data_IF_864005800210
#
_entry.id   IF_864005800210
#
_cell.length_a   1.000
_cell.length_b   1.000
_cell.length_c   1.000
_cell.angle_alpha   90.00
_cell.angle_beta   90.00
_cell.angle_gamma   90.00
#
_symmetry.space_group_name_H-M   'P 1'
#
loop_
_entity.id
_entity.type
_entity.pdbx_description
1 polymer ?
#
# COMPACT_ATOMS: atom_id res chain seq x y z
N UNK A 1 -27.93 -8.51 -5.60
CA UNK A 1 -28.22 -7.24 -5.94
C UNK A 1 -27.67 -5.88 -5.29
N UNK A 2 -26.81 -5.32 -5.75
CA UNK A 2 -26.58 -3.67 -5.35
C UNK A 2 -27.23 -2.57 -4.47
N UNK A 3 -26.84 -2.41 -3.29
CA UNK A 3 -27.86 -1.59 -3.05
C UNK A 3 -27.63 -0.06 -3.82
N UNK A 4 -28.83 0.75 -3.26
CA UNK A 4 -28.63 2.12 -3.68
C UNK A 4 -27.48 2.92 -3.79
N UNK A 5 -27.05 3.32 -4.49
CA UNK A 5 -25.76 3.96 -4.06
C UNK A 5 -25.65 5.31 -3.59
N UNK A 6 -24.61 5.58 -2.68
CA UNK A 6 -24.56 7.06 -1.64
C UNK A 6 -23.71 7.53 -2.10
N UNK A 7 -23.82 8.77 -1.90
CA UNK A 7 -22.38 9.44 -1.70
C UNK A 7 -21.29 9.10 -1.30
N UNK A 8 -21.20 8.23 0.08
CA UNK A 8 -20.27 7.94 0.90
C UNK A 8 -18.99 6.59 0.49
N UNK A 9 -20.54 5.79 -0.41
CA UNK A 9 -20.54 4.58 -1.15
C UNK A 9 -18.56 5.10 -2.36
N UNK A 10 -18.85 5.81 -2.64
CA UNK A 10 -17.97 6.55 -3.59
C UNK A 10 -16.42 7.02 -3.23
N UNK A 11 -16.10 7.33 -1.84
CA UNK A 11 -15.19 7.45 -0.73
C UNK A 11 -14.53 6.64 -1.09
N UNK A 12 -13.20 7.09 -0.87
CA UNK A 12 -12.18 5.80 -0.39
C UNK A 12 -11.63 6.20 0.96
N UNK A 13 -12.03 7.26 1.70
CA UNK A 13 -12.39 7.66 3.12
C UNK A 13 -13.30 7.19 4.23
N UNK A 14 -14.52 6.45 3.86
CA UNK A 14 -15.48 6.15 4.02
C UNK A 14 -15.21 4.58 4.11
N UNK A 15 -15.69 3.68 5.09
CA UNK A 15 -15.59 2.45 5.09
C UNK A 15 -16.36 1.64 4.63
N UNK A 16 -17.71 2.64 3.75
CA UNK A 16 -18.77 2.09 2.98
C UNK A 16 -17.83 1.46 1.26
N UNK A 17 -16.99 2.72 0.95
CA UNK A 17 -16.51 2.53 -0.20
C UNK A 17 -14.98 2.23 -0.66
N UNK A 18 -14.27 2.29 0.57
CA UNK A 18 -12.96 2.05 0.63
C UNK A 18 -12.75 0.68 0.14
N UNK A 19 -11.58 0.49 -0.10
CA UNK A 19 -11.00 -0.99 -0.98
C UNK A 19 -11.11 -1.45 -0.07
N UNK A 20 -11.46 -2.78 1.16
CA UNK A 20 -11.33 -3.27 2.20
C UNK A 20 -10.15 -3.82 2.82
N UNK A 21 -9.44 -3.98 1.84
CA UNK A 21 -7.88 -4.40 1.79
C UNK A 21 -7.03 -3.79 2.28
N UNK A 22 -6.96 -2.82 1.58
CA UNK A 22 -5.98 -1.59 1.75
C UNK A 22 -6.61 -0.37 2.39
N UNK A 23 -8.25 -0.31 2.76
CA UNK A 23 -8.47 0.37 3.56
C UNK A 23 -8.44 1.66 3.21
N UNK A 24 -8.92 2.40 1.75
CA UNK A 24 -8.83 3.32 0.69
C UNK A 24 -7.26 3.84 0.51
N UNK A 25 -6.21 2.84 0.96
CA UNK A 25 -4.83 3.59 0.68
C UNK A 25 -4.50 3.53 -0.84
N UNK A 26 -4.98 2.68 -1.64
CA UNK A 26 -4.41 1.95 -3.09
C UNK A 26 -3.06 1.23 -2.60
N UNK A 27 -2.30 1.31 -1.56
CA UNK A 27 -1.06 0.26 -1.26
C UNK A 27 -1.53 -0.28 -0.04
N UNK A 28 -0.56 -1.27 0.12
CA UNK A 28 -0.40 -2.35 0.99
C UNK A 28 1.09 -2.81 1.62
N UNK A 29 1.17 -2.54 2.56
CA UNK A 29 2.66 -3.20 3.42
C UNK A 29 3.01 -4.63 2.90
N UNK A 30 3.86 -4.96 2.68
CA UNK A 30 4.11 -6.35 2.48
C UNK A 30 5.97 -6.92 3.16
N UNK A 31 6.16 -8.23 3.25
CA UNK A 31 7.57 -8.08 2.93
C UNK A 31 7.88 -8.48 2.01
N UNK A 32 9.20 -7.87 2.17
CA UNK A 32 10.15 -8.11 0.97
C UNK A 32 10.99 -9.16 0.97
N UNK A 33 10.63 -10.08 -0.06
CA UNK A 33 11.67 -11.48 -0.11
C UNK A 33 13.17 -10.67 -0.09
N UNK A 34 13.46 -9.88 -1.08
CA UNK A 34 14.63 -9.52 -1.71
C UNK A 34 15.16 -8.78 -0.83
N UNK A 35 14.68 -7.48 0.45
CA UNK A 35 15.13 -7.77 1.61
C UNK A 35 15.42 -8.16 2.55
N UNK A 36 14.65 -9.49 2.40
CA UNK A 36 15.04 -10.44 4.25
C UNK A 36 15.89 -11.66 3.03
N UNK A 37 16.35 -12.09 1.76
CA UNK A 37 17.03 -12.79 1.23
C UNK A 37 17.71 -11.64 0.74
N UNK A 38 18.73 -10.71 0.92
CA UNK A 38 19.01 -9.81 -0.63
C UNK A 38 20.32 -10.78 -1.28
N UNK A 39 21.11 -11.74 -0.94
CA UNK A 39 22.03 -12.28 -1.64
C UNK A 39 21.73 -13.86 -1.46
N UNK A 40 20.77 -14.32 -2.37
CA UNK A 40 20.41 -16.10 -2.47
C UNK A 40 21.73 -17.05 -2.56
N UNK A 41 22.83 -16.36 -3.30
CA UNK A 41 23.96 -17.05 -2.68
C UNK A 41 25.00 -17.20 -1.34
N UNK A 42 24.54 -16.62 -0.40
CA UNK A 42 24.98 -16.62 0.79
C UNK A 42 24.18 -17.95 1.63
N UNK A 43 24.76 -18.14 2.55
CA UNK A 43 23.93 -19.69 3.21
C UNK A 43 22.96 -18.91 4.48
N UNK A 44 22.50 -19.35 4.65
CA UNK A 44 21.52 -19.03 6.36
C UNK A 44 22.47 -18.90 7.50
N UNK A 45 23.45 -19.84 7.68
CA UNK A 45 24.65 -20.02 8.71
C UNK A 45 25.49 -18.73 8.64
N UNK A 46 25.61 -17.99 7.38
CA UNK A 46 26.67 -17.15 7.50
C UNK A 46 25.29 -15.56 7.18
N UNK A 47 24.22 -15.48 7.65
CA UNK A 47 23.43 -14.44 7.47
C UNK A 47 22.66 -14.39 6.46
N UNK A 48 22.45 -15.31 5.58
CA UNK A 48 21.79 -15.46 4.02
C UNK A 48 20.14 -14.64 4.13
N UNK A 49 19.73 -15.24 5.80
CA UNK A 49 18.27 -14.77 5.61
C UNK A 49 19.09 -13.05 6.85
N UNK A 50 18.98 -12.19 6.24
CA UNK A 50 19.08 -10.80 6.86
C UNK A 50 18.43 -10.94 8.64
N UNK A 51 17.08 -10.95 8.53
CA UNK A 51 16.03 -10.93 9.47
C UNK A 51 16.87 -11.92 10.74
N UNK A 52 17.80 -13.03 10.69
CA UNK A 52 17.92 -13.51 11.60
C UNK A 52 19.63 -13.64 11.85
N UNK A 53 20.37 -12.79 11.15
CA UNK A 53 21.37 -12.47 11.29
C UNK A 53 22.16 -14.01 10.93
N UNK A 54 23.44 -14.09 11.47
CA UNK A 54 24.77 -14.62 11.31
C UNK A 54 23.90 -16.19 12.19
N UNK A 55 24.58 -17.14 12.37
CA UNK A 55 24.12 -18.75 13.23
C UNK A 55 24.23 -18.01 14.50
N UNK A 56 23.30 -18.32 15.24
CA UNK A 56 23.77 -18.37 17.25
C UNK A 56 23.26 -19.82 17.60
N UNK A 57 23.56 -20.19 18.59
CA UNK A 57 22.80 -21.15 19.10
C UNK A 57 21.38 -21.10 19.53
N UNK A 58 20.38 -21.25 19.25
CA UNK A 58 18.84 -20.50 19.68
C UNK A 58 17.75 -21.32 18.60
N UNK A 59 16.83 -21.22 19.65
CA UNK A 59 15.46 -22.12 19.10
C UNK A 59 15.46 -22.27 17.60
N UNK A 60 15.29 -20.90 17.20
CA UNK A 60 14.65 -20.84 15.63
C UNK A 60 15.66 -21.18 14.65
N UNK A 61 17.20 -21.04 15.04
CA UNK A 61 18.56 -21.96 14.33
C UNK A 61 18.30 -23.31 14.21
N UNK A 62 17.79 -23.84 15.44
CA UNK A 62 18.16 -25.68 15.25
C UNK A 62 16.35 -25.86 14.82
N UNK A 63 15.38 -25.30 15.08
CA UNK A 63 14.42 -25.48 14.24
C UNK A 63 14.31 -25.65 12.73
N UNK A 64 15.36 -24.24 12.40
CA UNK A 64 16.01 -24.14 10.88
C UNK A 64 16.63 -25.41 10.64
N UNK A 65 17.95 -25.62 11.22
CA UNK A 65 18.68 -26.99 10.74
C UNK A 65 17.82 -28.09 10.46
N UNK A 66 16.98 -28.38 11.78
CA UNK A 66 15.85 -29.50 11.49
C UNK A 66 14.87 -29.92 10.12
N UNK A 67 14.59 -28.58 9.71
CA UNK A 67 13.86 -28.61 8.53
C UNK A 67 14.88 -28.65 7.33
N UNK A 68 16.31 -28.19 7.20
CA UNK A 68 17.23 -28.46 6.38
C UNK A 68 17.60 -29.79 5.99
N UNK A 69 17.62 -30.79 7.06
CA UNK A 69 17.90 -32.06 7.29
C UNK A 69 17.13 -32.89 6.83
N UNK A 70 15.42 -32.61 6.65
CA UNK A 70 14.56 -33.16 6.47
C UNK A 70 14.44 -32.83 5.01
N UNK A 71 14.96 -31.83 4.56
CA UNK A 71 15.16 -31.73 2.94
C UNK A 71 16.30 -32.05 2.12
N UNK A 72 17.29 -32.94 2.97
CA UNK A 72 18.40 -33.45 2.45
C UNK A 72 19.62 -32.56 2.36
N UNK A 73 19.44 -31.28 2.98
CA UNK A 73 20.59 -29.74 2.79
C UNK A 73 20.45 -30.15 4.19
N UNK A 74 21.89 -28.66 4.18
CA UNK A 74 21.83 -28.11 5.81
C UNK A 74 21.88 -26.91 5.43
N UNK A 75 21.88 -26.00 6.81
CA UNK A 75 21.76 -24.44 6.66
C UNK A 75 23.02 -23.95 6.28
N UNK A 76 24.51 -24.60 6.34
CA UNK A 76 25.40 -23.89 5.57
C UNK A 76 24.88 -24.03 3.76
N UNK A 77 24.48 -24.80 3.11
CA UNK A 77 23.95 -24.91 1.91
C UNK A 77 23.44 -23.48 1.30
N UNK A 78 23.99 -22.84 0.43
CA UNK A 78 23.58 -21.67 -0.49
C UNK A 78 21.85 -21.84 -0.57
N UNK A 79 21.49 -20.55 -0.22
CA UNK A 79 19.63 -20.60 0.18
C UNK A 79 19.36 -20.78 -1.59
N UNK A 80 19.84 -20.52 -2.66
CA UNK A 80 19.70 -20.50 -4.11
C UNK A 80 19.48 -22.53 -4.51
N UNK A 81 20.13 -22.85 -3.44
CA UNK A 81 20.66 -24.54 -3.24
C UNK A 81 19.31 -25.65 -2.57
N UNK A 82 18.83 -24.77 -2.13
CA UNK A 82 17.83 -24.93 -1.14
C UNK A 82 16.41 -25.39 -1.40
N UNK A 83 16.45 -26.60 -1.92
CA UNK A 83 14.94 -26.57 -2.55
C UNK A 83 13.69 -25.60 -1.80
N UNK A 84 12.68 -25.89 -3.05
CA UNK A 84 11.73 -24.30 -2.83
C UNK A 84 10.59 -24.59 -1.90
N UNK A 85 10.39 -25.66 -1.53
CA UNK A 85 9.73 -26.39 -0.42
C UNK A 85 10.43 -26.33 0.95
N UNK A 86 11.35 -26.18 1.08
CA UNK A 86 12.27 -26.18 2.42
C UNK A 86 12.38 -24.60 2.60
N UNK A 87 12.66 -23.92 1.40
CA UNK A 87 12.41 -22.61 1.83
C UNK A 87 11.05 -22.09 1.91
N UNK A 88 9.97 -22.31 1.72
CA UNK A 88 8.78 -21.93 1.72
C UNK A 88 8.75 -22.84 3.31
N UNK A 89 8.35 -23.83 3.80
CA UNK A 89 8.69 -24.07 5.10
C UNK A 89 9.68 -23.34 6.23
N UNK A 90 10.59 -22.81 5.60
CA UNK A 90 11.53 -21.82 6.51
C UNK A 90 10.96 -20.52 6.69
N UNK A 91 10.21 -20.06 5.67
CA UNK A 91 9.68 -18.27 5.24
C UNK A 91 8.27 -18.89 6.37
N UNK A 92 7.55 -19.52 5.84
CA UNK A 92 5.89 -19.80 6.14
C UNK A 92 5.72 -20.44 7.48
N UNK A 93 6.61 -21.28 8.07
CA UNK A 93 6.68 -22.32 9.10
C UNK A 93 5.24 -23.11 8.47
N UNK A 94 5.99 -24.40 9.18
CA UNK A 94 4.74 -25.80 8.70
C UNK A 94 4.22 -26.56 10.02
N UNK A 95 2.51 -27.03 9.46
CA UNK A 95 1.98 -27.07 10.35
C UNK A 95 2.39 -28.40 11.04
N UNK A 96 3.05 -29.37 10.69
CA UNK A 96 4.02 -30.56 11.52
C UNK A 96 5.17 -30.11 12.53
N UNK A 97 4.22 -30.60 13.68
CA UNK A 97 6.06 -30.61 14.53
C UNK A 97 7.13 -31.17 14.22
N UNK A 98 8.21 -30.44 14.67
CA UNK A 98 9.63 -30.43 14.08
C UNK A 98 10.42 -31.25 15.48
N UNK A 99 10.75 -32.12 15.01
CA UNK A 99 11.56 -32.58 16.13
C UNK A 99 13.05 -32.17 16.05
N UNK A 100 13.64 -31.68 17.12
CA UNK A 100 14.55 -31.18 17.69
C UNK A 100 14.90 -31.61 19.00
N UNK A 101 16.94 -32.30 17.95
CA UNK A 101 17.87 -32.73 19.22
C UNK A 101 18.68 -31.95 19.04
N UNK A 102 19.09 -31.58 20.60
CA UNK A 102 20.23 -30.82 20.84
C UNK A 102 20.97 -31.50 22.01
N UNK A 103 22.00 -31.54 21.94
CA UNK A 103 23.28 -32.32 22.82
C UNK A 103 22.77 -31.40 24.21
N UNK A 104 21.99 -30.34 23.82
CA UNK A 104 22.29 -29.01 25.49
C UNK A 104 20.78 -29.33 26.07
N UNK A 105 19.73 -30.19 25.61
CA UNK A 105 18.43 -30.10 26.17
C UNK A 105 18.23 -31.92 26.13
N UNK A 106 19.02 -32.61 26.21
CA UNK A 106 18.82 -34.15 26.51
C UNK A 106 18.90 -34.93 25.55
N UNK A 107 19.06 -36.12 26.06
CA UNK A 107 18.43 -37.44 24.57
C UNK A 107 16.84 -37.32 24.18
N UNK A 108 15.86 -36.73 24.65
CA UNK A 108 14.85 -36.37 24.74
C UNK A 108 14.44 -35.03 23.76
N UNK A 109 14.55 -35.49 22.58
CA UNK A 109 14.28 -34.65 21.49
C UNK A 109 12.63 -33.99 21.74
N UNK A 110 12.17 -32.50 22.03
CA UNK A 110 11.12 -32.03 21.77
C UNK A 110 10.29 -31.58 20.32
N UNK A 111 9.08 -31.83 20.31
CA UNK A 111 8.24 -31.36 18.93
C UNK A 111 8.08 -29.87 19.12
N UNK A 112 8.41 -28.72 18.62
CA UNK A 112 7.94 -27.57 18.73
C UNK A 112 7.27 -27.52 16.71
N UNK A 113 6.43 -26.12 17.02
CA UNK A 113 5.97 -25.42 16.26
C UNK A 113 6.88 -24.73 15.34
N UNK A 114 6.46 -24.71 14.54
CA UNK A 114 7.54 -23.35 13.84
C UNK A 114 6.88 -22.84 12.61
N UNK A 115 6.83 -21.33 13.12
CA UNK A 115 6.10 -20.68 12.70
C UNK A 115 6.64 -19.99 11.43
N UNK A 116 7.85 -20.00 11.10
CA UNK A 116 8.31 -19.26 10.10
C UNK A 116 8.93 -18.08 9.89
N UNK A 117 9.93 -17.82 9.39
CA UNK A 117 10.57 -16.39 9.39
C UNK A 117 9.57 -15.23 9.43
N UNK A 118 8.55 -15.29 8.67
CA UNK A 118 7.70 -14.22 8.08
C UNK A 118 7.20 -13.66 9.43
N UNK A 119 6.18 -14.91 9.95
CA UNK A 119 5.89 -14.43 11.11
C UNK A 119 6.55 -14.06 12.40
N UNK A 120 8.01 -14.43 12.15
CA UNK A 120 8.68 -13.71 13.37
C UNK A 120 9.18 -12.29 12.97
N UNK A 121 9.24 -12.06 11.72
CA UNK A 121 8.99 -10.23 11.67
C UNK A 121 7.65 -9.60 11.75
N UNK A 122 6.77 -10.43 11.23
CA UNK A 122 5.55 -9.59 11.88
C UNK A 122 5.30 -9.52 13.12
N UNK A 123 5.71 -10.23 13.88
CA UNK A 123 5.57 -10.23 14.96
C UNK A 123 6.41 -8.82 16.17
N UNK A 124 7.32 -9.05 15.74
CA UNK A 124 7.57 -7.57 15.64
C UNK A 124 6.90 -5.92 14.82
N UNK A 125 6.32 -6.45 14.37
CA UNK A 125 5.42 -4.80 14.24
C UNK A 125 4.32 -4.58 14.95
N UNK A 126 3.51 -5.90 15.93
CA UNK A 126 2.50 -5.46 16.61
C UNK A 126 2.65 -4.08 17.46
N UNK A 127 1.56 -3.34 17.72
CA UNK A 127 1.37 -1.94 18.24
C UNK A 127 2.00 -2.44 19.87
N UNK A 128 1.94 -3.50 20.74
CA UNK A 128 2.82 -3.87 21.64
C UNK A 128 4.37 -4.40 21.27
N UNK A 129 4.56 -4.04 20.56
CA UNK A 129 6.18 -4.63 20.29
C UNK A 129 7.15 -2.86 20.78
N UNK A 130 8.17 -3.50 21.13
CA UNK A 130 9.19 -2.36 21.69
C UNK A 130 9.43 -1.29 20.34
N UNK A 131 9.34 0.27 20.00
CA UNK A 131 9.78 0.93 19.07
C UNK A 131 10.89 0.71 18.27
N UNK A 132 11.86 0.07 18.90
CA UNK A 132 13.32 -0.32 17.88
C UNK A 132 13.09 -1.85 17.06
N UNK A 133 11.93 -2.68 17.98
CA UNK A 133 11.75 -3.93 16.96
C UNK A 133 10.93 -3.67 15.80
N UNK A 134 9.72 -2.64 16.31
CA UNK A 134 9.10 -2.14 14.92
C UNK A 134 9.75 -1.65 13.59
N UNK A 135 10.57 -0.54 14.23
CA UNK A 135 11.71 0.13 13.43
C UNK A 135 12.69 -0.81 12.89
N UNK A 136 12.97 -1.68 12.96
CA UNK A 136 13.70 -3.31 12.82
C UNK A 136 12.92 -3.75 11.77
N UNK A 137 12.07 -4.10 11.91
CA UNK A 137 11.15 -5.02 10.55
C UNK A 137 10.32 -4.01 9.93
N UNK A 138 10.08 -2.81 10.40
CA UNK A 138 9.41 -2.42 8.79
C UNK A 138 11.21 -2.04 7.75
N UNK A 139 12.19 -2.64 7.85
CA UNK A 139 13.52 -2.57 7.18
C UNK A 139 12.95 -3.76 5.99
N UNK A 140 12.07 -4.55 5.86
CA UNK A 140 11.88 -5.86 5.50
C UNK A 140 10.38 -5.13 4.53
N UNK A 141 9.80 -4.40 5.20
CA UNK A 141 9.02 -3.94 4.34
C UNK A 141 9.09 -3.27 3.11
N UNK A 142 8.01 -3.43 1.82
CA UNK A 142 8.06 -2.71 1.09
C UNK A 142 6.76 -2.33 0.23
N UNK A 143 6.31 -0.78 -0.33
CA UNK A 143 5.02 -0.65 -0.28
C UNK A 143 4.54 -0.90 -1.58
N UNK A 144 3.36 -1.56 -2.25
CA UNK A 144 3.52 -2.23 -3.01
C UNK A 144 1.56 -1.59 -3.58
N UNK A 145 1.13 -1.90 -4.93
CA UNK A 145 0.12 -1.00 -4.86
C UNK A 145 -0.79 -2.56 -4.37
N UNK A 146 -1.98 -2.64 -4.27
CA UNK A 146 -2.92 -3.27 -3.73
C UNK A 146 -3.69 -4.30 -4.50
N UNK A 147 -3.13 -5.74 -4.24
CA UNK A 147 -3.63 -6.46 -5.68
C UNK A 147 -5.24 -6.45 -5.97
N UNK A 148 -5.81 -6.48 -4.84
CA UNK A 148 -7.46 -6.07 -5.19
C UNK A 148 -7.84 -5.21 -5.76
N UNK A 149 -7.59 -3.84 -5.30
CA UNK A 149 -8.20 -2.77 -5.93
C UNK A 149 -7.71 -1.98 -7.22
N UNK A 150 -6.26 -2.36 -7.28
CA UNK A 150 -5.23 -2.07 -8.24
C UNK A 150 -4.64 -0.48 -8.40
N UNK A 151 -4.25 0.17 -7.13
CA UNK A 151 -4.17 1.46 -6.96
C UNK A 151 -5.45 2.01 -6.59
N UNK A 152 -6.83 1.78 -7.23
CA UNK A 152 -8.24 2.17 -7.64
C UNK A 152 -8.71 2.95 -6.49
N UNK A 153 -8.27 1.97 -4.98
CA UNK A 153 -8.85 2.65 -3.60
C UNK A 153 -10.01 2.52 -3.17
N UNK A 154 -11.03 1.70 -3.66
CA UNK A 154 -12.27 1.79 -4.16
C UNK A 154 -12.26 0.56 -3.85
N UNK A 155 -13.89 -0.05 -3.27
CA UNK A 155 -14.19 -1.66 -3.39
C UNK A 155 -14.84 -1.49 -5.01
N UNK A 156 -15.43 -2.85 -4.94
CA UNK A 156 -15.86 -3.19 -6.19
C UNK A 156 -17.02 -2.85 -6.53
N UNK A 157 -18.26 -2.73 -5.81
CA UNK A 157 -19.58 -2.19 -5.86
C UNK A 157 -19.57 -0.58 -6.20
N UNK A 158 -18.13 0.29 -5.87
CA UNK A 158 -18.00 1.38 -6.08
C UNK A 158 -17.81 1.54 -7.69
N UNK A 159 -16.84 0.99 -7.88
CA UNK A 159 -16.21 0.96 -9.31
C UNK A 159 -16.99 0.63 -10.56
N UNK A 160 -18.39 -0.38 -10.14
CA UNK A 160 -19.07 -0.87 -10.85
C UNK A 160 -19.78 0.21 -11.53
N UNK A 161 -20.26 1.54 -10.98
CA UNK A 161 -21.04 2.03 -11.40
C UNK A 161 -19.74 3.39 -12.72
N UNK A 162 -20.48 3.29 -13.58
CA UNK A 162 -19.92 4.49 -14.82
C UNK A 162 -20.69 5.58 -15.36
N UNK A 163 -19.95 6.30 -15.54
CA UNK A 163 -20.66 7.66 -16.21
C UNK A 163 -19.74 7.67 -18.02
N UNK A 164 -20.28 7.56 -18.54
CA UNK A 164 -19.91 7.54 -20.15
C UNK A 164 -19.16 6.57 -20.25
N UNK A 165 -19.23 5.23 -19.71
CA UNK A 165 -18.23 3.91 -19.63
C UNK A 165 -16.72 4.88 -18.79
N UNK A 166 -16.75 4.94 -18.20
CA UNK A 166 -15.82 5.42 -17.05
C UNK A 166 -16.44 5.31 -15.33
N UNK A 167 -15.92 4.87 -14.79
CA UNK A 167 -15.91 4.47 -13.29
C UNK A 167 -15.19 5.70 -12.32
N UNK A 168 -15.48 6.35 -11.34
CA UNK A 168 -15.31 6.88 -10.19
C UNK A 168 -13.27 7.09 -10.65
N UNK A 169 -12.61 5.69 -10.27
CA UNK A 169 -11.54 5.57 -10.12
C UNK A 169 -10.62 6.03 -11.58
N UNK A 170 -11.36 5.48 -12.78
CA UNK A 170 -10.60 6.28 -13.82
C UNK A 170 -10.60 7.43 -13.64
N UNK A 171 -11.96 8.13 -13.68
CA UNK A 171 -11.83 9.87 -13.69
C UNK A 171 -10.84 10.50 -12.59
N UNK A 172 -10.65 9.48 -11.29
CA UNK A 172 -9.57 10.53 -11.00
C UNK A 172 -8.13 10.31 -11.30
N UNK A 173 -7.95 9.47 -12.18
CA UNK A 173 -6.13 8.81 -12.57
C UNK A 173 -6.03 9.76 -13.44
N UNK A 174 -7.22 10.45 -14.55
CA UNK A 174 -6.82 11.40 -15.42
C UNK A 174 -6.06 12.93 -14.56
N UNK A 175 -5.02 13.13 -15.51
CA UNK A 175 -4.47 14.44 -15.32
C UNK A 175 -5.75 15.34 -15.49
N UNK A 176 -5.70 16.49 -14.58
CA UNK A 176 -6.56 17.47 -13.97
C UNK A 176 -7.19 18.45 -15.74
N UNK A 177 -6.04 18.41 -16.05
CA UNK A 177 -6.36 18.98 -17.95
C UNK A 177 -7.52 17.89 -18.91
N UNK A 178 -7.09 16.23 -18.74
CA UNK A 178 -7.93 15.63 -19.17
C UNK A 178 -9.67 15.95 -18.61
N UNK A 179 -9.68 15.61 -17.35
CA UNK A 179 -10.92 15.57 -16.49
C UNK A 179 -11.76 17.24 -16.79
N UNK A 180 -10.85 18.04 -16.76
CA UNK A 180 -11.89 18.74 -16.89
C UNK A 180 -12.29 19.07 -18.97
N UNK A 181 -11.58 18.71 -19.26
CA UNK A 181 -12.08 18.51 -21.30
C UNK A 181 -13.19 17.64 -20.71
N UNK A 182 -12.93 16.24 -19.70
CA UNK A 182 -14.64 15.31 -19.72
C UNK A 182 -15.18 15.99 -19.49
N UNK A 183 -15.15 16.18 -18.11
CA UNK A 183 -16.85 17.34 -17.25
C UNK A 183 -17.27 18.49 -18.07
N UNK A 184 -16.49 18.73 -18.87
CA UNK A 184 -17.13 19.85 -20.10
C UNK A 184 -17.72 19.09 -21.10
N UNK A 185 -17.70 17.90 -21.64
CA UNK A 185 -18.05 17.43 -22.62
C UNK A 185 -19.33 16.55 -22.12
N UNK A 186 -19.32 15.99 -20.91
CA UNK A 186 -20.29 14.88 -20.48
C UNK A 186 -21.64 15.58 -20.48
N UNK A 187 -21.92 16.51 -20.23
CA UNK A 187 -23.49 17.01 -19.84
C UNK A 187 -24.02 17.12 -21.27
N UNK A 188 -23.23 17.16 -22.62
CA UNK A 188 -23.91 16.90 -23.89
C UNK A 188 -24.12 15.15 -24.30
N UNK A 189 -23.65 14.53 -23.65
CA UNK A 189 -24.37 12.79 -23.55
C UNK A 189 -25.32 12.10 -22.91
N UNK A 190 -25.95 13.08 -22.03
CA UNK A 190 -26.74 13.44 -20.46
C UNK A 190 -28.04 13.29 -21.07
N UNK A 191 -29.43 12.55 -20.17
CA UNK A 191 -30.71 13.10 -21.00
C UNK A 191 -31.00 13.85 -20.10
N UNK A 192 -32.04 14.92 -20.60
CA UNK A 192 -32.45 15.96 -20.03
C UNK A 192 -32.28 16.15 -18.75
N UNK A 193 -33.30 15.20 -18.48
CA UNK A 193 -33.44 14.78 -17.24
C UNK A 193 -31.98 14.83 -16.15
N UNK A 194 -31.28 14.16 -16.51
CA UNK A 194 -30.02 13.76 -15.99
C UNK A 194 -29.17 15.79 -16.26
N UNK A 195 -29.50 16.04 -16.74
CA UNK A 195 -28.60 17.27 -17.10
C UNK A 195 -29.09 18.43 -16.34
N UNK A 196 -30.27 18.39 -15.54
CA UNK A 196 -30.92 19.31 -14.87
C UNK A 196 -30.41 18.69 -13.45
N UNK A 197 -30.49 17.49 -13.18
CA UNK A 197 -29.76 16.73 -11.59
C UNK A 197 -28.22 17.56 -11.84
N UNK A 198 -27.54 17.22 -13.03
CA UNK A 198 -26.34 17.40 -12.44
C UNK A 198 -25.42 18.81 -12.70
N UNK A 199 -26.84 20.35 -12.92
CA UNK A 199 -26.33 21.25 -13.55
C UNK A 199 -25.33 22.12 -12.94
N UNK A 200 -26.24 21.88 -11.14
CA UNK A 200 -25.02 22.59 -10.04
C UNK A 200 -23.68 22.00 -9.37
N UNK A 201 -23.71 20.95 -9.74
CA UNK A 201 -22.63 19.75 -9.67
C UNK A 201 -21.61 19.83 -10.31
N UNK A 202 -22.19 19.90 -11.84
CA UNK A 202 -21.09 20.01 -12.81
C UNK A 202 -20.35 21.75 -12.83
N UNK A 203 -21.20 22.73 -12.31
CA UNK A 203 -20.75 23.94 -12.29
C UNK A 203 -19.32 23.72 -11.27
N UNK A 204 -19.99 23.43 -10.20
CA UNK A 204 -18.88 23.65 -8.76
C UNK A 204 -17.75 22.65 -8.97
N UNK A 205 -17.88 21.56 -9.73
CA UNK A 205 -16.78 20.62 -10.44
C UNK A 205 -15.88 21.66 -11.47
N UNK A 206 -16.42 22.16 -12.32
CA UNK A 206 -15.52 22.74 -13.02
C UNK A 206 -15.02 24.14 -12.72
N UNK A 207 -15.74 24.86 -11.79
CA UNK A 207 -14.77 25.91 -11.16
C UNK A 207 -13.89 25.62 -10.08
N UNK A 208 -13.66 24.50 -9.65
CA UNK A 208 -12.89 23.70 -9.20
C UNK A 208 -11.72 23.66 -10.26
N UNK A 209 -12.01 23.02 -11.17
CA UNK A 209 -10.81 22.51 -11.96
C UNK A 209 -10.20 23.24 -12.58
N UNK A 210 -11.03 24.53 -12.81
CA UNK A 210 -10.34 25.38 -13.31
C UNK A 210 -9.38 26.41 -12.01
N UNK A 211 -10.06 26.41 -10.96
CA UNK A 211 -8.73 27.00 -10.11
C UNK A 211 -7.65 26.27 -10.14
N UNK A 212 -7.07 24.77 -9.93
CA UNK A 212 -6.16 23.82 -10.51
C UNK A 212 -5.66 24.11 -11.57
N UNK A 213 -6.13 24.44 -12.48
CA UNK A 213 -6.05 24.80 -13.83
C UNK A 213 -4.86 26.42 -14.06
N UNK A 214 -5.42 27.07 -13.08
CA UNK A 214 -4.83 28.37 -12.99
C UNK A 214 -3.61 28.37 -12.56
N UNK A 215 -3.59 27.59 -11.00
CA UNK A 215 -2.26 27.77 -10.53
C UNK A 215 -1.48 26.85 -11.17
N UNK A 216 -1.58 26.11 -12.24
CA UNK A 216 -0.28 25.59 -13.72
C UNK A 216 -0.02 23.63 -12.72
N UNK A 217 -1.32 23.02 -11.88
CA UNK A 217 -1.20 22.20 -11.92
C UNK A 217 -2.32 21.26 -12.41
N UNK A 218 -2.10 20.91 -13.59
CA UNK A 218 -2.81 20.30 -15.30
C UNK A 218 -2.52 19.35 -15.09
N UNK A 219 -1.05 18.79 -15.23
CA UNK A 219 -0.79 17.18 -15.11
C UNK A 219 -0.85 16.73 -13.75
N UNK A 220 -1.57 17.34 -12.35
CA UNK A 220 -1.91 16.29 -11.46
C UNK A 220 -3.14 15.45 -11.97
N UNK A 221 -2.89 14.48 -11.08
CA UNK A 221 -4.25 13.46 -10.82
C UNK A 221 -4.77 13.59 -9.36
N UNK A 222 -6.21 13.56 -9.45
CA UNK A 222 -7.07 13.43 -7.87
C UNK A 222 -6.82 12.25 -7.05
N UNK A 223 -5.99 10.80 -8.14
CA UNK A 223 -5.38 10.14 -6.56
C UNK A 223 -4.06 9.85 -6.80
N UNK A 224 -3.60 11.00 -7.08
CA UNK A 224 -2.13 10.68 -6.46
C UNK A 224 -1.92 11.34 -5.02
N UNK A 225 -1.23 10.68 -4.02
CA UNK A 225 -0.71 10.56 -2.30
C UNK A 225 -0.36 11.92 -2.40
N UNK A 226 -0.72 12.56 -1.51
CA UNK A 226 -0.37 14.01 -0.58
C UNK A 226 0.85 13.99 -0.33
N UNK A 227 1.54 12.58 -0.04
CA UNK A 227 2.74 12.59 0.80
C UNK A 227 3.86 12.84 -0.53
N UNK A 228 2.95 12.58 -1.74
CA UNK A 228 4.07 12.31 -3.31
C UNK A 228 4.42 13.63 -3.77
N UNK A 229 3.71 14.66 -3.03
CA UNK A 229 3.62 16.00 -3.71
C UNK A 229 4.76 17.49 -3.10
N UNK A 230 5.25 17.85 -4.03
CA UNK A 230 6.11 18.94 -3.97
C UNK A 230 6.22 19.88 -2.73
N UNK A 231 6.61 20.41 -2.17
CA UNK A 231 6.46 21.79 -1.59
C UNK A 231 5.39 22.92 -2.35
N UNK A 232 5.95 23.01 -3.41
CA UNK A 232 5.60 24.30 -4.18
C UNK A 232 3.78 23.53 -4.68
N UNK A 233 3.99 22.19 -5.10
CA UNK A 233 2.56 21.75 -5.70
C UNK A 233 1.70 21.76 -4.48
N UNK A 234 1.75 21.06 -2.70
CA UNK A 234 1.05 21.58 -1.95
C UNK A 234 0.79 23.00 -1.66
N UNK A 235 1.01 23.81 -1.97
CA UNK A 235 1.01 25.30 -1.46
C UNK A 235 0.16 25.76 -2.68
N UNK A 236 0.41 25.50 -4.06
CA UNK A 236 -0.12 25.86 -4.89
C UNK A 236 -1.78 25.23 -5.01
N UNK A 237 -2.01 23.90 -4.50
CA UNK A 237 -3.13 23.21 -4.21
C UNK A 237 -4.18 24.15 -2.69
N UNK A 238 -3.01 24.36 -1.90
CA UNK A 238 -3.98 24.98 -0.74
C UNK A 238 -4.32 26.69 -1.44
N UNK A 239 -3.39 27.24 -2.26
CA UNK A 239 -3.55 29.03 -2.90
C UNK A 239 -4.99 28.28 -3.61
N UNK A 240 -5.49 27.54 -4.14
CA UNK A 240 -6.37 27.15 -5.59
C UNK A 240 -7.53 26.90 -4.41
N UNK A 241 -7.39 25.87 -3.20
CA UNK A 241 -8.76 26.29 -2.29
C UNK A 241 -9.31 27.52 -1.46
N UNK A 242 -7.88 28.19 -1.22
CA UNK A 242 -8.57 29.57 -0.56
C UNK A 242 -9.23 30.78 -1.26
N UNK A 243 -8.75 30.66 -2.52
CA UNK A 243 -8.85 31.31 -3.76
C UNK A 243 -10.43 30.76 -4.16
N UNK A 244 -10.61 29.60 -4.58
CA UNK A 244 -12.04 28.63 -4.62
C UNK A 244 -13.09 28.93 -3.49
N UNK A 245 -12.53 29.30 -2.35
CA UNK A 245 -13.40 29.84 -1.24
C UNK A 245 -14.39 30.11 -1.52
N UNK A 246 -14.19 31.57 -2.39
CA UNK A 246 -14.51 33.51 -2.97
C UNK A 246 -15.08 33.75 -1.75
N UNK A 247 -13.98 33.14 -0.02
CA UNK A 247 -14.94 34.25 1.09
C UNK A 247 -14.09 35.42 0.81
N UNK A 248 -15.54 36.86 1.04
CA UNK A 248 -15.34 37.69 1.04
C UNK A 248 -15.10 38.16 2.49
N UNK A 249 -14.23 39.07 2.39
CA UNK A 249 -13.88 40.08 3.74
C UNK A 249 -12.74 38.89 4.82
N UNK A 250 -12.12 38.12 4.13
CA UNK A 250 -10.60 37.35 4.52
C UNK A 250 -9.66 37.91 4.23
N UNK A 251 -8.62 38.18 4.98
CA UNK A 251 -6.83 38.59 4.70
C UNK A 251 -6.23 37.35 4.49
N UNK A 252 -5.56 36.97 3.55
CA UNK A 252 -4.70 35.68 3.15
C UNK A 252 -3.20 36.18 2.90
N UNK A 253 -2.67 35.20 3.92
CA UNK A 253 -1.12 35.80 4.22
C UNK A 253 -0.58 34.81 3.85
N UNK A 254 0.04 34.81 2.96
CA UNK A 254 0.71 33.84 1.65
C UNK A 254 1.81 34.18 2.32
N UNK A 255 2.98 33.01 2.51
CA UNK A 255 4.43 33.01 2.79
C UNK A 255 4.75 32.58 1.35
N UNK A 256 6.00 33.45 0.84
CA UNK A 256 7.01 32.68 -0.42
C UNK A 256 5.46 32.21 -1.82
N UNK A 257 4.78 32.91 -1.54
CA UNK A 257 3.56 32.19 -3.03
C UNK A 257 4.28 32.08 -4.21
N UNK A 258 5.32 32.62 -4.66
CA UNK A 258 5.43 32.46 -5.69
C UNK A 258 7.01 31.30 -5.85
N UNK A 259 7.60 30.47 -4.77
CA UNK A 259 8.18 29.34 -4.65
C UNK A 259 7.51 28.13 -5.73
N UNK A 260 7.91 27.67 -6.66
CA UNK A 260 8.02 26.74 -7.95
C UNK A 260 6.78 27.30 -9.16
N UNK A 261 6.29 28.57 -8.97
CA UNK A 261 5.93 29.67 -10.09
C UNK A 261 7.07 29.48 -11.14
N UNK A 262 6.83 28.69 -12.52
CA UNK A 262 7.84 29.29 -13.56
C UNK A 262 7.02 30.76 -14.35
#
# INVERSE_FOLDING_TARGET
>A
SYSEPAPHNFSFNSPHGACPRCKGLGEVNILDMKKIVPDPSMSIYNGGIVALGKYKKSLIFWQIEALCEKHGVTIKTPIKEIPEEAMDEIMNGTEERIHIRNESMGNSGYLYAYEGVVKYILMQQDDDAPASAQKWAEQFISMTECPECHGQRLNKEALHYRIDGKNIAELAQMDIAELARWVNRIEKKMSPVQQQIAVEILKEIRSRLEFILEVGLDYLSLNRPSSTLSGGESQRIRLATQIGSRLVNVLYILDEPSIGLH
#
